data_IF_139193431253
#
_entry.id   IF_139193431253
#
_cell.length_a   1.000
_cell.length_b   1.000
_cell.length_c   1.000
_cell.angle_alpha   90.00
_cell.angle_beta   90.00
_cell.angle_gamma   90.00
#
_symmetry.space_group_name_H-M   'P 1'
#
loop_
_entity.id
_entity.type
_entity.pdbx_description
1 polymer ?
#
# COMPACT_ATOMS: atom_id res chain seq x y z
N UNK A 1 8.42 -35.48 26.69
CA UNK A 1 7.91 -33.52 26.79
C UNK A 1 8.09 -33.57 25.77
N UNK A 2 6.58 -33.08 25.58
CA UNK A 2 5.78 -31.92 24.58
C UNK A 2 5.98 -30.65 24.61
N UNK A 3 7.20 -29.96 23.85
CA UNK A 3 8.09 -28.98 23.87
C UNK A 3 6.69 -27.82 23.21
N UNK A 4 6.58 -26.82 23.77
CA UNK A 4 6.05 -25.39 23.29
C UNK A 4 6.09 -25.04 21.71
N UNK A 5 4.41 -25.21 21.54
CA UNK A 5 4.13 -24.15 20.54
C UNK A 5 5.75 -23.04 19.75
N UNK A 6 6.08 -22.23 20.40
CA UNK A 6 7.55 -21.58 20.01
C UNK A 6 8.53 -22.44 20.15
N UNK A 7 8.75 -23.07 20.72
CA UNK A 7 10.19 -24.12 20.77
C UNK A 7 10.29 -25.13 19.67
N UNK A 8 8.95 -25.49 19.08
CA UNK A 8 9.19 -26.06 17.56
C UNK A 8 8.57 -24.82 16.50
N UNK A 9 8.60 -23.87 16.47
CA UNK A 9 8.70 -23.18 15.38
C UNK A 9 10.25 -23.25 14.51
N UNK A 10 10.45 -23.96 13.67
CA UNK A 10 11.38 -23.60 12.63
C UNK A 10 12.26 -22.11 12.48
N UNK A 11 13.20 -22.02 11.84
CA UNK A 11 13.84 -21.12 11.32
C UNK A 11 12.59 -20.48 10.38
N UNK A 12 12.22 -21.21 9.22
CA UNK A 12 11.03 -20.96 8.38
C UNK A 12 10.28 -20.10 9.16
N UNK A 13 9.59 -20.37 9.87
CA UNK A 13 8.81 -19.95 10.65
C UNK A 13 8.74 -18.38 11.56
N UNK A 14 10.55 -18.07 11.62
CA UNK A 14 10.90 -17.08 12.30
C UNK A 14 11.02 -16.21 11.24
N UNK A 15 11.73 -16.56 9.80
CA UNK A 15 11.31 -15.23 8.91
C UNK A 15 10.36 -15.15 8.28
N UNK A 16 9.35 -15.65 8.22
CA UNK A 16 8.32 -15.59 7.35
C UNK A 16 7.32 -14.27 8.66
N UNK A 17 7.71 -14.71 9.56
CA UNK A 17 7.23 -13.39 10.68
C UNK A 17 7.89 -12.31 10.29
N UNK A 18 9.41 -12.46 10.41
CA UNK A 18 10.00 -10.94 10.34
C UNK A 18 9.54 -10.29 8.77
N UNK A 19 9.27 -11.49 7.62
CA UNK A 19 8.81 -10.88 6.79
C UNK A 19 7.74 -9.65 6.96
N UNK A 20 6.71 -10.92 7.32
CA UNK A 20 5.40 -10.16 7.21
C UNK A 20 5.29 -8.86 8.25
N UNK A 21 6.05 -8.62 9.03
CA UNK A 21 6.17 -7.61 9.83
C UNK A 21 6.33 -6.03 9.24
N UNK A 22 7.87 -6.40 8.54
CA UNK A 22 8.67 -5.56 7.88
C UNK A 22 7.64 -5.28 6.49
N UNK A 23 6.91 -6.19 5.53
CA UNK A 23 6.28 -6.11 4.30
C UNK A 23 5.09 -4.88 5.06
N UNK A 24 4.12 -5.21 5.95
CA UNK A 24 2.92 -4.59 6.88
C UNK A 24 3.63 -3.59 7.33
N UNK A 25 4.54 -2.96 7.96
CA UNK A 25 4.91 -1.29 8.06
C UNK A 25 5.35 -1.00 6.68
N UNK A 26 5.79 -1.71 6.10
CA UNK A 26 6.09 -0.44 4.56
C UNK A 26 4.62 -0.65 3.66
N UNK A 27 3.44 -1.29 3.96
CA UNK A 27 2.20 -0.92 3.23
C UNK A 27 1.77 -0.45 3.80
N UNK A 28 1.63 0.06 5.34
CA UNK A 28 1.08 0.98 5.77
C UNK A 28 1.64 2.13 5.87
N UNK A 29 2.77 2.72 5.66
CA UNK A 29 3.41 3.64 5.13
C UNK A 29 3.08 4.42 4.06
N UNK A 30 3.10 2.90 3.09
CA UNK A 30 2.99 3.65 1.42
C UNK A 30 1.28 3.61 1.93
N UNK A 31 0.54 3.09 2.60
CA UNK A 31 -1.13 3.27 2.47
C UNK A 31 -1.05 4.53 2.94
N UNK A 32 -0.44 5.56 3.65
CA UNK A 32 -1.25 6.62 4.15
C UNK A 32 -0.20 8.04 4.27
N UNK A 33 0.70 7.77 3.31
CA UNK A 33 1.73 8.92 3.09
C UNK A 33 1.53 9.22 1.74
N UNK A 34 1.92 10.50 1.41
CA UNK A 34 1.89 11.83 0.51
C UNK A 34 2.63 11.84 -0.80
N UNK A 35 3.62 10.72 -0.79
CA UNK A 35 4.93 10.57 -2.25
C UNK A 35 4.66 9.17 -2.77
N UNK A 36 3.84 8.84 -3.05
CA UNK A 36 3.46 7.57 -4.34
C UNK A 36 4.09 8.20 -5.55
N UNK A 37 3.84 9.72 -6.21
CA UNK A 37 4.11 10.47 -7.08
C UNK A 37 4.93 11.77 -6.87
N UNK A 38 5.50 12.12 -6.69
CA UNK A 38 6.10 13.26 -6.37
C UNK A 38 6.47 14.36 -7.63
N UNK A 39 6.44 15.72 -7.89
CA UNK A 39 6.87 16.46 -8.92
C UNK A 39 8.64 17.15 -8.20
N UNK A 40 9.32 17.27 -9.41
CA UNK A 40 11.01 17.60 -9.27
C UNK A 40 11.30 18.88 -8.37
N UNK A 41 11.51 19.04 -7.60
CA UNK A 41 12.08 19.93 -6.41
C UNK A 41 12.96 21.18 -7.79
N UNK A 42 13.89 20.42 -8.42
CA UNK A 42 14.15 21.59 -9.48
C UNK A 42 13.36 21.89 -10.26
N UNK A 43 12.20 22.01 -10.66
CA UNK A 43 11.12 22.58 -11.69
C UNK A 43 10.65 23.18 -10.40
N UNK A 44 10.88 24.57 -11.17
CA UNK A 44 10.26 25.69 -10.66
C UNK A 44 8.62 25.95 -11.66
N UNK A 45 7.41 26.32 -10.71
CA UNK A 45 6.19 26.44 -11.68
C UNK A 45 5.39 25.02 -11.80
N UNK A 46 5.52 23.53 -11.32
CA UNK A 46 4.50 22.79 -11.45
C UNK A 46 3.42 23.10 -10.31
N UNK A 47 2.58 22.14 -11.38
CA UNK A 47 1.01 22.60 -10.30
C UNK A 47 1.12 21.43 -9.33
N UNK A 48 1.70 20.52 -9.60
CA UNK A 48 1.86 19.20 -8.29
C UNK A 48 2.51 19.20 -7.82
N UNK A 49 2.60 18.71 -6.49
CA UNK A 49 4.03 19.00 -4.87
C UNK A 49 3.95 16.72 -4.94
N UNK A 50 2.79 16.49 -4.64
CA UNK A 50 3.11 15.22 -4.44
C UNK A 50 1.38 14.55 -4.09
N UNK A 51 1.60 13.06 -4.56
CA UNK A 51 0.19 12.17 -4.63
C UNK A 51 0.90 11.31 -3.77
N UNK A 52 -0.07 10.98 -2.99
CA UNK A 52 -0.74 9.86 -2.51
C UNK A 52 -1.77 9.17 -2.44
N UNK A 53 -2.33 7.81 -1.99
CA UNK A 53 -3.13 7.69 -2.27
C UNK A 53 -4.55 7.90 -1.44
N UNK A 54 -4.53 8.76 -0.46
CA UNK A 54 -5.61 9.64 0.03
C UNK A 54 -5.36 11.02 0.35
N UNK A 55 -4.61 11.22 0.27
CA UNK A 55 -4.05 12.58 0.41
C UNK A 55 -3.19 13.18 -0.69
N UNK A 56 -3.38 14.41 -1.12
CA UNK A 56 -2.60 14.85 -2.67
C UNK A 56 -1.73 16.50 -2.08
N UNK A 57 -1.26 16.84 -2.52
CA UNK A 57 -0.30 17.80 -2.72
C UNK A 57 -0.48 19.03 -3.55
N UNK A 58 -0.80 20.61 -4.00
CA UNK A 58 -0.30 21.21 -5.08
C UNK A 58 0.27 22.58 -4.78
N UNK A 59 1.11 22.80 -5.63
CA UNK A 59 1.51 24.32 -5.23
C UNK A 59 0.36 25.06 -5.90
N UNK A 60 -0.10 25.08 -7.19
CA UNK A 60 -0.81 26.10 -8.02
C UNK A 60 -1.68 25.06 -9.20
N UNK A 61 -2.63 24.30 -8.33
CA UNK A 61 -3.31 23.35 -9.64
C UNK A 61 -4.71 24.18 -9.51
N UNK A 62 -4.68 24.59 -11.73
CA UNK A 62 -6.26 24.56 -11.77
C UNK A 62 -6.63 23.58 -12.20
N UNK A 63 -8.46 23.87 -12.22
CA UNK A 63 -9.37 22.58 -12.62
C UNK A 63 -9.39 23.02 -14.29
N UNK A 64 -9.37 21.80 -14.91
CA UNK A 64 -10.14 22.08 -16.69
C UNK A 64 -11.51 22.48 -16.71
N UNK A 65 -12.62 22.49 -16.00
CA UNK A 65 -13.99 22.97 -15.74
C UNK A 65 -13.58 24.50 -15.10
N UNK A 66 -12.68 25.11 -14.59
CA UNK A 66 -13.00 26.31 -14.94
C UNK A 66 -12.16 27.43 -15.54
N UNK A 67 -13.20 27.37 -16.74
CA UNK A 67 -12.62 28.24 -18.08
C UNK A 67 -11.76 29.36 -18.25
N UNK A 68 -11.83 29.93 -16.57
CA UNK A 68 -11.08 31.38 -16.68
C UNK A 68 -9.58 31.45 -15.91
N UNK A 69 -9.71 30.08 -15.81
CA UNK A 69 -8.29 29.38 -14.63
C UNK A 69 -8.26 30.27 -12.87
N UNK A 70 -9.48 30.78 -12.49
CA UNK A 70 -9.12 32.00 -11.44
C UNK A 70 -9.05 31.15 -10.23
N UNK A 71 -9.51 29.98 -10.58
CA UNK A 71 -9.50 29.08 -8.96
C UNK A 71 -7.90 28.28 -9.10
N UNK A 72 -7.33 28.59 -7.84
CA UNK A 72 -5.77 28.04 -7.61
C UNK A 72 -5.96 26.98 -6.39
N UNK A 73 -5.53 25.59 -6.23
CA UNK A 73 -5.92 25.00 -5.41
C UNK A 73 -4.38 24.91 -4.67
N UNK A 74 -3.87 24.92 -3.66
CA UNK A 74 -2.62 24.79 -2.75
C UNK A 74 -2.82 24.26 -1.66
N UNK A 75 -1.79 23.67 -1.38
CA UNK A 75 -1.63 22.79 0.02
C UNK A 75 -2.12 21.43 -0.39
N UNK A 76 -2.18 20.59 1.08
CA UNK A 76 -2.58 19.44 1.28
C UNK A 76 -3.98 18.77 1.86
N UNK A 77 -4.58 18.24 0.62
CA UNK A 77 -5.61 17.82 1.00
C UNK A 77 -6.04 16.34 1.14
N UNK A 78 -6.92 16.14 2.17
CA UNK A 78 -7.20 14.78 1.36
C UNK A 78 -8.13 14.82 0.62
N UNK A 79 -8.30 13.81 -0.09
CA UNK A 79 -9.09 13.27 -1.46
C UNK A 79 -10.72 13.42 -1.18
N UNK A 80 -10.61 13.17 -0.20
CA UNK A 80 -12.95 13.47 0.40
C UNK A 80 -13.10 14.89 0.96
N UNK A 81 -12.21 16.04 0.89
CA UNK A 81 -12.47 16.93 1.56
C UNK A 81 -13.54 17.71 1.68
N UNK A 82 -14.57 17.62 2.52
CA UNK A 82 -15.70 18.36 2.25
C UNK A 82 -15.94 19.70 2.71
N UNK A 83 -14.64 20.46 3.22
CA UNK A 83 -14.55 21.80 4.00
C UNK A 83 -14.05 22.92 2.66
N UNK A 84 -13.61 22.35 1.49
CA UNK A 84 -13.30 23.23 0.25
C UNK A 84 -13.85 23.43 -0.83
N UNK A 85 -14.47 24.37 -1.18
CA UNK A 85 -15.36 24.59 -1.75
C UNK A 85 -14.98 24.18 -3.49
N UNK A 86 -15.71 23.71 -4.17
CA UNK A 86 -14.94 23.38 -5.40
C UNK A 86 -13.66 21.86 -5.47
N UNK A 87 -13.85 21.44 -4.33
CA UNK A 87 -12.72 20.21 -4.18
C UNK A 87 -12.92 19.44 -5.00
N UNK A 88 -14.29 18.67 -5.02
CA UNK A 88 -15.17 17.76 -5.55
C UNK A 88 -14.53 17.64 -7.37
N UNK A 89 -14.44 18.87 -8.22
CA UNK A 89 -13.68 19.39 -9.46
C UNK A 89 -12.21 18.43 -9.32
N UNK A 90 -11.60 18.66 -8.33
CA UNK A 90 -9.99 18.19 -7.94
C UNK A 90 -10.09 16.74 -7.99
N UNK A 91 -11.25 16.41 -6.94
CA UNK A 91 -11.44 14.99 -7.16
C UNK A 91 -11.43 13.77 -8.07
N UNK A 92 -12.53 14.79 -8.84
CA UNK A 92 -13.10 14.05 -10.21
C UNK A 92 -11.93 13.95 -11.12
N UNK A 93 -11.14 15.36 -11.43
CA UNK A 93 -9.93 14.91 -12.22
C UNK A 93 -8.94 14.29 -12.01
N UNK A 94 -8.65 14.03 -10.43
CA UNK A 94 -7.52 13.12 -10.08
C UNK A 94 -8.02 11.51 -9.89
N UNK A 95 -9.14 11.45 -9.82
CA UNK A 95 -9.62 9.71 -9.76
C UNK A 95 -9.68 9.56 -10.74
N UNK A 96 -9.24 9.39 -11.99
CA UNK A 96 -9.32 8.23 -13.36
C UNK A 96 -9.20 6.77 -12.82
N UNK A 97 -9.80 6.05 -13.74
CA UNK A 97 -10.44 4.96 -13.28
C UNK A 97 -8.88 3.87 -12.88
N UNK A 98 -8.09 4.50 -13.30
CA UNK A 98 -7.30 3.26 -13.30
C UNK A 98 -6.26 3.69 -11.39
N UNK A 99 -6.76 4.98 -11.45
CA UNK A 99 -6.08 5.18 -9.55
C UNK A 99 -6.95 5.08 -8.65
N UNK A 100 -8.01 5.01 -9.09
CA UNK A 100 -9.64 4.30 -8.53
C UNK A 100 -9.11 2.74 -8.28
N UNK A 101 -8.97 2.37 -9.01
CA UNK A 101 -8.89 0.44 -9.27
C UNK A 101 -7.54 0.26 -8.69
N UNK A 102 -6.37 1.06 -8.49
CA UNK A 102 -5.14 1.50 -7.35
C UNK A 102 -5.54 1.46 -5.92
N UNK A 103 -6.55 2.50 -5.82
CA UNK A 103 -6.72 2.69 -4.59
C UNK A 103 -7.40 1.56 -3.63
N UNK A 104 -8.54 0.55 -4.58
CA UNK A 104 -9.16 -0.61 -3.90
C UNK A 104 -7.95 -1.48 -4.17
N UNK A 105 -7.82 -2.20 -4.60
CA UNK A 105 -6.13 -3.14 -4.83
C UNK A 105 -5.40 -3.14 -3.69
N UNK A 106 -5.15 -1.56 -2.83
CA UNK A 106 -4.37 -1.27 -2.26
C UNK A 106 -4.96 -1.58 -0.83
N UNK A 107 -6.49 -1.29 -0.30
CA UNK A 107 -7.02 -1.57 0.75
C UNK A 107 -6.85 -2.53 0.85
N UNK A 108 -7.59 -3.88 -0.03
CA UNK A 108 -7.99 -5.34 -0.29
C UNK A 108 -6.15 -5.43 0.68
N UNK A 109 -5.17 -5.09 0.09
CA UNK A 109 -3.96 -5.40 0.46
C UNK A 109 -3.41 -5.80 1.50
N UNK A 110 -3.70 -3.88 1.74
CA UNK A 110 -3.80 -3.88 3.31
C UNK A 110 -4.61 -4.69 4.64
N UNK A 111 -6.08 -4.74 3.64
CA UNK A 111 -6.58 -4.83 4.84
C UNK A 111 -6.45 -6.67 5.17
N UNK A 112 -5.98 -7.43 4.32
CA UNK A 112 -5.53 -9.13 4.35
C UNK A 112 -3.76 -8.71 4.93
N UNK A 113 -3.30 -8.22 5.18
CA UNK A 113 -1.74 -7.79 5.64
C UNK A 113 -2.41 -7.81 6.94
N UNK A 114 -3.48 -6.38 7.28
CA UNK A 114 -3.88 -6.26 8.84
C UNK A 114 -4.69 -7.78 9.55
N UNK A 115 -5.35 -8.68 8.82
CA UNK A 115 -6.05 -9.67 9.50
C UNK A 115 -4.78 -10.37 9.72
N UNK A 116 -3.33 -10.94 8.90
CA UNK A 116 -2.63 -11.63 8.81
C UNK A 116 -1.86 -11.41 9.65
N UNK A 117 -1.04 -9.97 10.09
CA UNK A 117 -0.63 -9.38 11.50
C UNK A 117 -1.28 -9.89 12.63
N UNK A 118 -2.30 -9.74 12.45
CA UNK A 118 -3.57 -9.94 13.83
C UNK A 118 -3.44 -11.07 14.26
N UNK A 119 -3.27 -11.77 13.31
CA UNK A 119 -3.14 -13.38 13.35
C UNK A 119 -1.58 -14.16 13.94
N UNK A 120 -0.43 -13.45 12.81
CA UNK A 120 0.95 -13.91 13.51
C UNK A 120 0.81 -13.12 15.20
N UNK A 121 0.35 -11.62 15.56
CA UNK A 121 0.13 -11.48 16.66
C UNK A 121 -0.38 -12.93 17.54
N UNK A 122 -1.12 -13.61 17.22
CA UNK A 122 -1.53 -14.39 18.22
C UNK A 122 -1.06 -15.85 18.38
N UNK A 123 -0.14 -15.87 16.74
CA UNK A 123 0.80 -16.80 17.20
C UNK A 123 2.53 -16.68 18.16
N UNK A 124 2.51 -15.47 18.38
CA UNK A 124 3.59 -14.98 19.03
C UNK A 124 3.47 -14.85 20.63
N UNK A 125 1.81 -14.10 20.46
CA UNK A 125 1.93 -13.56 22.35
C UNK A 125 0.89 -14.75 22.61
N UNK A 126 0.14 -16.10 21.87
CA UNK A 126 -0.77 -16.82 22.87
C UNK A 126 -0.66 -18.10 22.47
N UNK A 127 0.38 -18.76 23.08
CA UNK A 127 0.72 -20.43 23.18
C UNK A 127 0.36 -21.50 22.75
N UNK A 128 -1.17 -21.64 21.91
CA UNK A 128 -2.00 -22.65 22.02
C UNK A 128 -2.03 -23.57 20.77
N UNK A 129 -1.40 -24.80 21.40
CA UNK A 129 -1.76 -26.05 20.22
C UNK A 129 -2.08 -26.30 19.53
N UNK A 130 -3.66 -26.34 19.69
CA UNK A 130 -4.82 -26.54 19.14
C UNK A 130 -5.05 -25.55 18.15
N UNK A 131 -4.44 -24.31 18.08
CA UNK A 131 -5.12 -23.11 17.12
C UNK A 131 -3.99 -22.92 15.94
N UNK A 132 -2.65 -23.18 16.14
CA UNK A 132 -1.51 -23.14 15.92
C UNK A 132 -1.62 -23.44 13.93
N UNK A 133 -1.82 -24.25 13.69
CA UNK A 133 -2.32 -24.63 12.69
C UNK A 133 -3.27 -23.98 11.59
N UNK A 134 -4.29 -23.98 12.15
CA UNK A 134 -5.19 -23.32 11.55
C UNK A 134 -4.87 -21.52 11.49
N UNK A 135 -4.25 -21.04 12.47
CA UNK A 135 -3.75 -19.69 12.11
C UNK A 135 -2.92 -19.83 11.38
N UNK A 136 -1.78 -20.47 11.16
CA UNK A 136 -0.97 -20.54 10.16
C UNK A 136 -1.21 -20.90 8.56
N UNK A 137 -2.80 -21.46 8.61
CA UNK A 137 -3.38 -21.78 7.53
C UNK A 137 -4.02 -20.20 6.99
N UNK A 138 -4.55 -19.81 8.21
CA UNK A 138 -4.92 -18.00 7.58
C UNK A 138 -4.41 -17.08 7.15
N UNK A 139 -2.46 -17.02 8.16
CA UNK A 139 -1.93 -16.05 7.20
C UNK A 139 -1.40 -16.33 6.49
N UNK A 140 -0.80 -17.90 5.43
CA UNK A 140 0.07 -17.70 4.14
C UNK A 140 -1.18 -17.57 3.40
N UNK A 141 -2.67 -18.02 3.32
CA UNK A 141 -3.73 -17.47 2.70
C UNK A 141 -3.90 -15.99 2.64
N UNK A 142 -4.13 -15.03 3.75
CA UNK A 142 -4.22 -13.71 3.83
C UNK A 142 -2.99 -13.29 3.26
N UNK A 143 -1.49 -13.25 3.78
CA UNK A 143 -0.64 -12.85 3.15
C UNK A 143 -0.35 -13.04 1.71
N UNK A 144 -0.59 -14.28 0.91
CA UNK A 144 -0.68 -14.80 -0.70
C UNK A 144 -1.75 -13.69 -1.49
N UNK A 145 -3.04 -13.42 -0.38
CA UNK A 145 -4.03 -12.62 -0.86
C UNK A 145 -3.80 -10.88 -0.95
N UNK A 146 -3.27 -10.68 0.08
CA UNK A 146 -2.54 -9.45 0.18
C UNK A 146 -1.29 -9.09 -0.86
N UNK A 147 -0.38 -9.95 -1.17
CA UNK A 147 1.10 -10.06 -2.18
C UNK A 147 -0.03 -9.36 -3.39
N UNK A 148 -1.07 -10.23 -3.68
CA UNK A 148 -1.77 -10.04 -5.46
C UNK A 148 -2.63 -9.27 -5.43
N UNK A 149 -3.02 -8.49 -4.38
CA UNK A 149 -3.87 -7.33 -4.51
C UNK A 149 -2.81 -6.07 -4.76
N UNK A 150 -1.63 -6.12 -3.84
CA UNK A 150 -0.66 -5.32 -3.65
C UNK A 150 0.20 -5.09 -5.33
N UNK A 151 0.01 -6.50 -5.96
CA UNK A 151 1.43 -6.36 -6.87
C UNK A 151 0.21 -5.80 -8.37
N UNK A 152 -1.20 -6.19 -8.06
CA UNK A 152 -2.06 -5.25 -8.93
C UNK A 152 -1.71 -4.04 -8.99
N UNK A 153 -2.31 -3.59 -7.44
CA UNK A 153 -2.33 -2.16 -7.52
C UNK A 153 -0.69 -1.29 -8.17
N UNK A 154 0.31 -2.18 -7.72
CA UNK A 154 1.50 -1.88 -7.77
C UNK A 154 2.23 -1.57 -9.43
N UNK A 155 1.58 -2.62 -9.95
CA UNK A 155 1.85 -2.62 -10.98
C UNK A 155 1.07 -1.59 -12.30
N UNK A 156 0.06 -2.04 -11.86
CA UNK A 156 -1.31 -0.68 -12.59
C UNK A 156 -0.68 1.00 -12.39
N UNK A 157 -0.54 1.25 -11.20
CA UNK A 157 0.22 2.58 -10.90
C UNK A 157 1.93 2.68 -11.63
N UNK A 158 2.32 1.44 -11.77
CA UNK A 158 3.78 1.58 -12.08
C UNK A 158 3.70 2.00 -13.57
N UNK A 159 2.52 1.63 -14.40
CA UNK A 159 2.22 1.49 -15.90
C UNK A 159 1.37 3.05 -16.28
N UNK A 160 0.55 3.36 -15.47
CA UNK A 160 -0.51 4.72 -15.72
C UNK A 160 0.12 5.77 -14.80
N UNK A 161 0.78 5.73 -13.50
CA UNK A 161 1.22 6.92 -12.63
C UNK A 161 2.23 8.01 -13.15
N UNK A 162 2.89 7.55 -14.32
CA UNK A 162 3.83 8.47 -15.52
C UNK A 162 2.81 9.19 -16.27
N UNK A 163 1.85 8.84 -16.88
CA UNK A 163 1.21 9.48 -17.90
C UNK A 163 0.71 10.52 -18.29
N UNK A 164 1.21 11.34 -19.16
CA UNK A 164 0.79 12.66 -19.39
C UNK A 164 -0.40 12.99 -19.01
N UNK A 165 -1.86 12.23 -19.56
CA UNK A 165 -3.01 12.31 -19.66
C UNK A 165 -3.47 12.93 -17.80
N UNK A 166 -2.80 11.99 -17.10
CA UNK A 166 -2.93 11.95 -15.29
C UNK A 166 -3.33 13.24 -14.91
N UNK A 167 -1.82 14.00 -14.72
CA UNK A 167 -1.40 15.04 -14.00
C UNK A 167 -0.32 15.86 -15.25
N UNK A 168 -0.43 17.12 -14.33
CA UNK A 168 -0.04 18.26 -15.58
C UNK A 168 1.88 18.36 -15.07
N UNK A 169 2.67 18.57 -15.95
CA UNK A 169 3.79 18.55 -16.06
C UNK A 169 4.32 16.85 -15.58
N UNK A 170 3.50 16.16 -16.46
CA UNK A 170 4.25 14.65 -16.25
C UNK A 170 5.33 14.08 -16.36
N UNK A 171 6.43 15.49 -17.33
CA UNK A 171 7.78 15.13 -17.73
C UNK A 171 8.80 15.03 -16.40
N UNK A 172 8.22 15.79 -14.79
CA UNK A 172 8.86 16.45 -14.06
C UNK A 172 8.47 15.14 -12.91
N UNK A 173 7.08 14.54 -13.12
CA UNK A 173 6.85 13.59 -12.15
C UNK A 173 7.00 12.64 -11.82
N UNK A 174 7.76 12.28 -11.12
CA UNK A 174 8.71 11.17 -10.45
C UNK A 174 7.76 9.88 -9.87
N UNK A 175 7.79 8.74 -9.64
CA UNK A 175 7.67 7.64 -8.96
C UNK A 175 8.92 7.93 -7.37
N UNK A 176 8.17 8.07 -6.04
CA UNK A 176 8.43 9.17 -4.84
C UNK A 176 8.84 7.89 -4.37
N UNK A 177 9.12 8.06 -2.94
CA UNK A 177 9.69 7.29 -2.42
C UNK A 177 9.21 5.75 -1.45
N UNK A 178 7.49 6.16 -1.31
CA UNK A 178 6.50 5.69 -0.48
C UNK A 178 6.23 4.43 -1.27
N UNK A 179 6.13 5.31 -2.99
CA UNK A 179 5.67 3.74 -4.48
C UNK A 179 6.98 2.50 -4.40
N UNK A 180 8.08 2.98 -3.92
CA UNK A 180 9.29 1.96 -3.57
C UNK A 180 9.13 1.43 -2.55
N UNK A 181 8.76 2.03 -1.49
CA UNK A 181 8.12 1.25 -0.24
C UNK A 181 7.07 0.17 -0.39
N UNK A 182 5.94 0.43 -1.35
CA UNK A 182 5.00 -0.34 -1.99
C UNK A 182 5.84 -1.32 -2.66
N UNK A 183 6.48 -1.26 -3.42
CA UNK A 183 6.94 -2.63 -4.07
C UNK A 183 7.95 -3.55 -3.23
N UNK A 184 8.70 -2.95 -2.41
CA UNK A 184 9.46 -3.52 -1.81
C UNK A 184 8.58 -4.43 -0.78
N UNK A 185 7.47 -3.86 0.29
CA UNK A 185 6.65 -4.33 1.23
C UNK A 185 5.58 -5.56 0.60
N UNK A 186 5.30 -5.30 -0.90
CA UNK A 186 4.46 -6.18 -1.92
C UNK A 186 5.77 -7.66 -1.91
N UNK A 187 7.20 -7.44 -2.55
CA UNK A 187 8.16 -8.60 -2.22
C UNK A 187 8.19 -9.23 -0.98
N UNK A 188 7.99 -8.62 0.00
CA UNK A 188 8.09 -8.86 1.10
C UNK A 188 6.94 -9.67 1.44
N UNK A 189 5.79 -9.50 1.67
CA UNK A 189 5.12 -10.33 1.51
C UNK A 189 4.72 -11.32 0.46
N UNK A 190 5.14 -11.33 -0.71
CA UNK A 190 5.47 -12.52 -0.79
C UNK A 190 5.96 -13.65 -0.63
N UNK A 191 6.93 -13.55 -0.15
CA UNK A 191 8.43 -13.99 0.55
C UNK A 191 7.85 -14.56 2.00
N UNK A 192 7.08 -14.06 2.76
CA UNK A 192 6.37 -14.05 3.75
C UNK A 192 4.99 -15.10 3.61
N UNK A 193 4.13 -15.07 2.56
CA UNK A 193 3.51 -15.85 2.16
C UNK A 193 3.79 -17.09 1.71
N UNK A 194 5.01 -17.73 1.11
CA UNK A 194 5.24 -18.83 1.07
C UNK A 194 6.33 -19.35 2.45
N UNK A 195 6.66 -18.49 3.06
CA UNK A 195 7.07 -19.33 4.16
C UNK A 195 6.38 -19.61 5.42
N UNK A 196 5.27 -18.80 5.33
CA UNK A 196 3.87 -19.54 6.59
C UNK A 196 3.36 -20.55 5.49
N UNK A 197 3.66 -20.85 4.30
CA UNK A 197 2.91 -21.99 3.59
C UNK A 197 4.15 -23.05 3.76
N UNK A 198 5.26 -23.00 3.88
CA UNK A 198 6.23 -23.96 4.20
C UNK A 198 6.22 -24.95 5.63
N UNK A 199 5.83 -23.42 6.82
CA UNK A 199 5.61 -23.79 8.03
C UNK A 199 4.52 -24.96 8.02
N UNK A 200 3.54 -24.39 7.92
CA UNK A 200 2.54 -24.58 7.45
C UNK A 200 2.52 -26.45 7.15
N UNK A 201 3.06 -26.99 5.99
CA UNK A 201 3.25 -27.99 5.52
C UNK A 201 3.90 -28.70 6.50
N UNK A 202 5.35 -28.17 7.02
CA UNK A 202 6.02 -29.06 8.14
C UNK A 202 5.10 -29.60 9.27
N UNK A 203 4.32 -28.21 9.88
CA UNK A 203 3.64 -29.18 10.90
C UNK A 203 1.86 -29.70 10.64
N UNK A 204 1.96 -30.07 9.23
CA UNK A 204 1.13 -31.06 8.85
C UNK A 204 1.22 -32.27 8.59
N UNK A 205 2.88 -32.60 8.76
CA UNK A 205 3.39 -34.13 8.44
C UNK A 205 3.51 -34.18 10.30
#
# INVERSE_FOLDING_TARGET
MVLPPRERRTLSGWFAIGFHTAAFLLLTIAMFTRNWLEAEKKAYGTAMQSIGLWTQCFRSLTVTKDVYKTRHFVGCRWLFDPFTTGYDDIREMVQEPFFLTVQIFFTFAFTMALIAIAMVGMLVFCGGESFERSILRIAYITSGLSWLFAFLSVTIFGARGPDPDWMPHAEHNNLSWSFGLAVVGMVAEFIAAILFWVEWRIQTR
#
